data_IF_490389670735
#
_entry.id   IF_490389670735
#
_cell.length_a   1.000
_cell.length_b   1.000
_cell.length_c   1.000
_cell.angle_alpha   90.00
_cell.angle_beta   90.00
_cell.angle_gamma   90.00
#
_symmetry.space_group_name_H-M   'P 1'
#
loop_
_entity.id
_entity.type
_entity.pdbx_description
1 polymer ?
#
# COMPACT_ATOMS: atom_id res chain seq x y z
N UNK A 1 2.59 -19.28 24.99
CA UNK A 1 3.97 -19.06 24.47
C UNK A 1 3.03 -18.60 23.06
N UNK A 2 3.55 -17.15 22.52
CA UNK A 2 2.60 -17.34 21.20
C UNK A 2 3.29 -17.66 20.05
N UNK A 3 2.65 -18.74 19.52
CA UNK A 3 2.72 -19.88 18.40
C UNK A 3 3.21 -18.46 17.61
N UNK A 4 4.67 -19.03 16.88
CA UNK A 4 5.00 -18.30 15.63
C UNK A 4 3.95 -18.07 14.80
N UNK A 5 3.26 -17.05 14.23
CA UNK A 5 2.64 -16.90 13.10
C UNK A 5 3.00 -16.61 11.81
N UNK A 6 2.73 -17.73 11.14
CA UNK A 6 3.03 -18.44 9.79
C UNK A 6 2.24 -17.08 8.91
N UNK A 7 2.76 -16.90 7.70
CA UNK A 7 2.03 -15.64 6.80
C UNK A 7 2.71 -16.33 5.82
N UNK A 8 1.58 -16.56 4.43
CA UNK A 8 1.48 -17.18 3.49
C UNK A 8 1.65 -15.88 2.69
N UNK A 9 2.24 -15.83 1.31
CA UNK A 9 2.58 -14.67 0.14
C UNK A 9 0.68 -14.92 -0.61
N UNK A 10 0.55 -14.22 -1.22
CA UNK A 10 -0.80 -14.33 -2.34
C UNK A 10 -0.29 -14.64 -4.09
N UNK A 11 -1.54 -15.87 -4.32
CA UNK A 11 -0.70 -16.34 -5.35
C UNK A 11 -1.51 -15.29 -6.91
N UNK A 12 -0.54 -15.20 -7.56
CA UNK A 12 -1.32 -13.89 -8.77
C UNK A 12 -1.21 -14.90 -10.04
N UNK A 13 -2.67 -14.73 -11.09
CA UNK A 13 -2.70 -15.76 -12.23
C UNK A 13 -3.71 -14.49 -13.00
N UNK A 14 -3.38 -14.28 -14.26
CA UNK A 14 -4.23 -13.88 -15.30
C UNK A 14 -4.97 -14.91 -15.86
N UNK A 15 -6.11 -14.31 -16.28
CA UNK A 15 -7.59 -15.00 -17.13
C UNK A 15 -7.53 -14.02 -18.29
N UNK A 16 -6.86 -13.20 -18.66
CA UNK A 16 -6.72 -12.31 -20.17
C UNK A 16 -8.08 -10.86 -19.33
N UNK A 17 -8.75 -11.12 -19.33
CA UNK A 17 -9.70 -9.88 -19.73
C UNK A 17 -10.09 -9.40 -17.59
N UNK A 18 -9.62 -10.42 -16.62
CA UNK A 18 -9.35 -10.11 -15.56
C UNK A 18 -8.40 -10.88 -14.93
N UNK A 19 -7.62 -10.64 -13.56
CA UNK A 19 -7.00 -11.28 -13.25
C UNK A 19 -7.27 -11.75 -11.92
N UNK A 20 -6.62 -12.89 -11.17
CA UNK A 20 -7.08 -13.39 -9.73
C UNK A 20 -5.94 -13.25 -8.82
N UNK A 21 -6.28 -12.79 -7.78
CA UNK A 21 -5.33 -12.54 -6.64
C UNK A 21 -6.18 -14.14 -5.33
N UNK A 22 -5.36 -14.79 -5.26
CA UNK A 22 -5.86 -15.67 -3.97
C UNK A 22 -5.03 -15.86 -2.95
N UNK A 23 -5.09 -15.37 -1.78
CA UNK A 23 -4.17 -15.13 -0.65
C UNK A 23 -4.98 -16.49 0.31
N UNK A 24 -4.03 -17.26 0.68
CA UNK A 24 -4.71 -18.35 2.31
C UNK A 24 -4.96 -17.47 3.38
N UNK A 25 -5.79 -18.23 4.24
CA UNK A 25 -6.06 -17.98 5.50
C UNK A 25 -5.03 -16.99 6.51
N UNK A 26 -5.47 -16.14 7.06
CA UNK A 26 -4.56 -15.34 7.97
C UNK A 26 -4.80 -16.07 9.29
N UNK A 27 -3.76 -16.25 10.21
CA UNK A 27 -3.98 -16.97 11.51
C UNK A 27 -5.45 -16.34 12.45
N UNK A 28 -5.92 -17.60 12.71
CA UNK A 28 -7.64 -16.83 13.33
C UNK A 28 -8.51 -17.04 12.42
N UNK A 29 -8.77 -16.79 10.93
CA UNK A 29 -9.56 -17.02 10.38
C UNK A 29 -9.56 -18.46 9.35
N UNK A 30 -11.21 -18.75 8.99
CA UNK A 30 -11.47 -20.19 8.45
C UNK A 30 -11.42 -19.70 6.96
N UNK A 31 -11.66 -19.05 6.38
CA UNK A 31 -11.36 -18.45 4.99
C UNK A 31 -9.92 -17.70 4.34
N UNK A 32 -10.40 -18.40 2.92
CA UNK A 32 -9.20 -17.82 1.84
C UNK A 32 -9.64 -16.46 1.41
N UNK A 33 -9.09 -15.85 1.12
CA UNK A 33 -9.50 -14.62 -0.17
C UNK A 33 -9.36 -14.71 -1.18
N UNK A 34 -10.27 -14.89 -2.64
CA UNK A 34 -9.97 -14.45 -3.68
C UNK A 34 -10.38 -13.76 -4.22
N UNK A 35 -9.19 -12.46 -4.87
CA UNK A 35 -9.83 -11.33 -5.69
C UNK A 35 -9.84 -11.25 -7.14
N UNK A 36 -11.12 -11.08 -7.15
CA UNK A 36 -10.83 -10.74 -8.92
C UNK A 36 -11.14 -9.76 -9.11
N UNK A 37 -9.96 -8.93 -10.19
CA UNK A 37 -9.94 -7.53 -10.56
C UNK A 37 -10.18 -7.44 -11.89
N UNK A 38 -11.25 -7.08 -12.61
CA UNK A 38 -11.68 -7.29 -14.11
C UNK A 38 -11.16 -6.05 -14.17
N UNK A 39 -10.31 -6.33 -15.36
CA UNK A 39 -9.56 -5.32 -16.74
C UNK A 39 -10.27 -4.75 -17.09
N UNK A 40 -11.36 -5.23 -18.21
CA UNK A 40 -12.18 -5.54 -19.21
C UNK A 40 -13.39 -5.69 -18.69
N UNK A 41 -14.34 -4.34 -19.58
CA UNK A 41 -15.93 -4.26 -18.63
C UNK A 41 -16.33 -6.07 -19.11
N UNK A 42 -17.34 -6.43 -18.72
CA UNK A 42 -17.95 -7.61 -19.17
C UNK A 42 -19.21 -7.48 -17.93
N UNK A 43 -20.45 -8.36 -18.44
CA UNK A 43 -21.96 -8.37 -18.14
C UNK A 43 -21.73 -8.98 -16.51
N UNK A 44 -22.30 -8.65 -15.46
CA UNK A 44 -22.18 -8.93 -14.17
C UNK A 44 -22.19 -10.78 -13.66
N UNK A 45 -23.48 -10.91 -15.11
CA UNK A 45 -23.34 -12.39 -15.21
C UNK A 45 -22.29 -13.62 -15.53
N UNK A 46 -21.48 -12.37 -15.91
CA UNK A 46 -20.42 -13.39 -16.89
C UNK A 46 -19.41 -13.27 -15.35
N UNK A 47 -18.97 -12.18 -14.63
CA UNK A 47 -18.17 -11.80 -13.76
C UNK A 47 -18.99 -12.99 -12.34
N UNK A 48 -20.16 -13.74 -12.27
CA UNK A 48 -20.67 -14.39 -11.39
C UNK A 48 -20.16 -15.46 -11.44
N UNK A 49 -20.79 -16.05 -12.76
CA UNK A 49 -20.30 -16.56 -13.09
C UNK A 49 -18.41 -17.55 -13.47
N UNK A 50 -17.48 -16.17 -13.42
CA UNK A 50 -16.40 -16.79 -13.34
C UNK A 50 -15.68 -16.89 -11.99
N UNK A 51 -16.71 -15.98 -10.92
CA UNK A 51 -16.70 -15.89 -9.36
C UNK A 51 -16.38 -17.66 -8.91
N UNK A 52 -17.70 -18.18 -9.35
CA UNK A 52 -18.25 -19.17 -9.04
C UNK A 52 -17.37 -20.86 -9.88
N UNK A 53 -16.51 -20.03 -10.80
CA UNK A 53 -15.96 -20.95 -11.31
C UNK A 53 -14.36 -21.04 -10.58
N UNK A 54 -13.73 -20.18 -10.20
CA UNK A 54 -12.58 -19.73 -9.83
C UNK A 54 -12.33 -20.40 -8.38
N UNK A 55 -13.42 -20.22 -7.79
CA UNK A 55 -14.23 -20.26 -6.34
C UNK A 55 -13.78 -22.45 -6.31
N UNK A 56 -14.86 -22.93 -7.27
CA UNK A 56 -14.34 -24.42 -7.73
C UNK A 56 -13.00 -24.83 -8.02
N UNK A 57 -12.22 -24.25 -8.48
CA UNK A 57 -10.77 -24.57 -8.78
C UNK A 57 -9.98 -24.28 -7.94
N UNK A 58 -10.28 -23.28 -6.82
CA UNK A 58 -9.74 -22.99 -5.68
C UNK A 58 -9.55 -24.25 -4.57
N UNK A 59 -11.33 -24.46 -4.48
CA UNK A 59 -11.44 -26.10 -3.58
C UNK A 59 -11.06 -26.76 -3.88
N UNK A 60 -10.88 -27.54 -5.59
CA UNK A 60 -10.42 -28.35 -6.25
C UNK A 60 -8.58 -28.77 -5.87
N UNK A 61 -7.73 -27.27 -5.97
CA UNK A 61 -6.78 -27.57 -5.69
C UNK A 61 -6.49 -27.40 -4.32
N UNK A 62 -6.80 -26.96 -3.51
CA UNK A 62 -6.84 -26.54 -1.99
C UNK A 62 -7.64 -26.71 -1.43
N UNK A 63 -8.45 -27.63 -0.32
CA UNK A 63 -9.62 -27.84 0.27
C UNK A 63 -9.83 -27.14 1.44
N UNK A 64 -9.72 -25.29 1.29
CA UNK A 64 -10.13 -24.74 2.39
C UNK A 64 -10.77 -23.99 1.71
N UNK A 65 -12.22 -23.45 2.33
CA UNK A 65 -13.02 -22.15 2.45
C UNK A 65 -12.03 -21.12 1.53
N UNK A 66 -13.06 -20.48 0.66
CA UNK A 66 -12.76 -19.28 0.57
C UNK A 66 -13.97 -18.25 0.01
N UNK A 67 -13.63 -17.02 0.08
CA UNK A 67 -14.53 -15.73 0.17
C UNK A 67 -13.85 -15.09 -1.28
N UNK A 68 -14.98 -15.15 -2.38
CA UNK A 68 -14.61 -14.52 -3.57
C UNK A 68 -15.07 -12.88 -3.28
N UNK A 69 -14.28 -12.25 -4.15
CA UNK A 69 -14.52 -10.89 -4.30
C UNK A 69 -14.42 -10.25 -5.35
N UNK A 70 -15.15 -9.41 -6.59
CA UNK A 70 -15.20 -8.81 -7.30
C UNK A 70 -15.08 -7.29 -7.51
N UNK A 71 -13.97 -7.06 -8.17
CA UNK A 71 -13.27 -5.82 -8.00
C UNK A 71 -13.03 -5.12 -9.75
N UNK A 72 -13.82 -3.58 -9.53
CA UNK A 72 -13.20 -2.93 -10.78
C UNK A 72 -12.07 -2.64 -10.89
N UNK A 73 -12.29 -1.86 -12.29
CA UNK A 73 -10.38 -1.35 -12.38
C UNK A 73 -10.15 -0.80 -11.44
N UNK A 74 -10.82 0.17 -11.05
CA UNK A 74 -10.72 1.00 -10.20
C UNK A 74 -10.29 0.95 -8.49
N UNK A 75 -10.26 -0.54 -8.53
CA UNK A 75 -9.88 -0.88 -7.05
C UNK A 75 -11.42 -0.86 -6.02
N UNK A 76 -12.30 -0.54 -7.21
CA UNK A 76 -13.52 -0.70 -6.16
C UNK A 76 -14.43 -2.28 -6.17
N UNK A 77 -15.48 -2.59 -4.93
CA UNK A 77 -15.97 -3.58 -5.16
C UNK A 77 -16.73 -3.30 -6.49
N UNK A 78 -17.12 -4.49 -6.82
CA UNK A 78 -18.47 -4.69 -8.11
C UNK A 78 -19.86 -5.00 -7.35
N UNK A 79 -20.53 -4.37 -7.74
CA UNK A 79 -21.98 -4.55 -7.46
C UNK A 79 -22.42 -5.72 -7.82
N UNK A 80 -22.66 -6.61 -7.53
CA UNK A 80 -23.70 -7.92 -8.19
C UNK A 80 -25.31 -7.44 -8.05
N UNK A 81 -25.32 -6.11 -7.71
CA UNK A 81 -26.98 -5.69 -7.57
C UNK A 81 -27.84 -6.27 -8.37
N UNK A 82 -28.54 -6.95 -8.88
CA UNK A 82 -29.88 -7.42 -10.03
C UNK A 82 -29.38 -9.35 -10.07
N UNK A 83 -27.76 -9.49 -10.03
CA UNK A 83 -27.98 -10.55 -10.27
C UNK A 83 -27.90 -11.48 -8.73
N UNK A 84 -27.40 -11.01 -7.91
CA UNK A 84 -27.11 -11.85 -6.24
C UNK A 84 -27.30 -10.74 -5.52
N UNK A 85 -27.48 -11.52 -4.28
CA UNK A 85 -28.14 -10.51 -3.12
C UNK A 85 -27.13 -10.02 -2.38
N UNK A 86 -25.79 -10.22 -2.64
CA UNK A 86 -24.66 -9.87 -1.90
C UNK A 86 -23.47 -9.52 -3.24
N UNK A 87 -22.32 -9.08 -2.67
CA UNK A 87 -21.01 -8.45 -3.60
C UNK A 87 -20.13 -9.63 -3.37
N UNK A 88 -20.10 -10.69 -2.71
CA UNK A 88 -19.37 -11.77 -2.37
C UNK A 88 -19.49 -12.77 -2.44
N UNK A 89 -18.96 -14.14 -2.66
CA UNK A 89 -19.41 -15.20 -2.76
C UNK A 89 -18.26 -16.34 -1.46
N UNK A 90 -19.33 -17.36 -0.72
CA UNK A 90 -17.84 -17.62 0.36
C UNK A 90 -18.73 -19.17 -0.74
N UNK A 91 -17.27 -19.99 -0.68
CA UNK A 91 -17.44 -21.45 -1.03
C UNK A 91 -16.62 -22.32 -0.29
N UNK A 92 -16.47 -23.61 0.01
CA UNK A 92 -16.57 -24.57 0.90
C UNK A 92 -16.76 -25.94 0.73
N UNK A 93 -15.65 -27.12 1.05
CA UNK A 93 -16.70 -28.31 0.76
C UNK A 93 -17.60 -29.14 1.80
N UNK A 94 -18.45 -29.80 1.74
CA UNK A 94 -19.23 -30.47 2.48
C UNK A 94 -18.84 -31.49 2.96
N UNK A 95 -18.74 -31.29 4.68
CA UNK A 95 -17.78 -32.97 5.02
C UNK A 95 -18.28 -33.82 4.75
N UNK A 96 -19.44 -34.48 4.21
CA UNK A 96 -20.22 -35.69 4.22
C UNK A 96 -20.09 -36.03 2.56
N UNK A 97 -20.30 -35.25 1.91
CA UNK A 97 -20.24 -35.19 0.06
C UNK A 97 -19.04 -34.57 -0.53
N UNK A 98 -18.31 -33.82 0.23
CA UNK A 98 -17.04 -33.52 -0.01
C UNK A 98 -17.39 -32.64 -1.82
N UNK A 99 -18.81 -32.14 -1.84
CA UNK A 99 -18.89 -31.35 -2.78
C UNK A 99 -19.10 -30.08 -2.60
N UNK A 100 -18.81 -28.88 -3.56
CA UNK A 100 -18.56 -27.59 -3.40
C UNK A 100 -19.90 -26.91 -2.85
N UNK A 101 -19.70 -26.42 -1.69
CA UNK A 101 -21.11 -25.15 -1.69
C UNK A 101 -21.01 -24.43 -1.72
N UNK A 102 -21.41 -23.24 -2.95
CA UNK A 102 -21.92 -21.94 -3.00
C UNK A 102 -22.74 -21.22 -2.48
N UNK A 103 -22.16 -20.03 -1.60
CA UNK A 103 -23.20 -19.38 -0.85
C UNK A 103 -22.78 -18.08 -1.01
N UNK A 104 -24.36 -17.54 -1.67
CA UNK A 104 -24.43 -16.30 -1.83
C UNK A 104 -25.11 -15.35 -0.99
N UNK A 105 -24.81 -15.56 0.57
CA UNK A 105 -25.57 -14.76 1.85
C UNK A 105 -24.56 -14.96 3.12
N UNK A 106 -25.23 -14.07 3.84
CA UNK A 106 -23.64 -14.01 5.01
C UNK A 106 -24.36 -15.22 6.15
N UNK A 107 -23.47 -15.75 5.96
CA UNK A 107 -23.33 -16.82 6.90
C UNK A 107 -22.63 -16.40 8.58
N UNK A 108 -22.70 -17.25 9.36
CA UNK A 108 -22.33 -17.28 10.67
C UNK A 108 -21.12 -17.74 10.97
N UNK A 109 -19.83 -17.24 11.19
CA UNK A 109 -18.32 -18.45 11.73
C UNK A 109 -18.99 -20.07 11.98
N UNK A 110 -19.84 -20.14 12.46
CA UNK A 110 -19.81 -21.71 12.88
C UNK A 110 -20.46 -22.73 11.70
N UNK A 111 -20.60 -21.81 10.48
CA UNK A 111 -21.25 -22.77 9.58
C UNK A 111 -19.88 -23.35 8.84
N UNK A 112 -18.58 -22.55 9.26
CA UNK A 112 -17.57 -22.75 8.04
C UNK A 112 -16.74 -24.10 8.72
N UNK A 113 -15.71 -25.03 7.88
CA UNK A 113 -15.01 -26.24 9.03
C UNK A 113 -13.71 -25.37 9.40
N UNK A 114 -13.43 -25.94 10.69
CA UNK A 114 -12.48 -25.76 11.27
C UNK A 114 -11.22 -26.08 10.85
N UNK A 115 -11.09 -26.13 9.14
CA UNK A 115 -10.48 -26.94 8.82
C UNK A 115 -8.74 -26.26 8.33
N UNK A 116 -9.22 -25.13 8.38
CA UNK A 116 -8.52 -23.68 7.75
C UNK A 116 -7.64 -23.18 9.26
N UNK A 117 -8.17 -23.49 10.35
CA UNK A 117 -7.14 -23.57 12.67
C UNK A 117 -6.35 -24.65 12.06
N UNK A 118 -6.31 -25.49 11.68
CA UNK A 118 -4.85 -26.24 11.66
C UNK A 118 -3.97 -25.58 11.41
N UNK A 119 -2.79 -25.39 11.69
CA UNK A 119 -1.57 -24.80 10.89
C UNK A 119 -1.16 -25.88 10.18
N UNK A 120 -0.26 -27.01 10.50
CA UNK A 120 0.41 -27.74 10.09
C UNK A 120 -0.12 -28.45 8.87
N UNK A 121 -1.63 -28.87 8.80
CA UNK A 121 -1.83 -28.68 7.58
C UNK A 121 -2.28 -27.74 6.65
N UNK A 122 -2.45 -26.54 7.24
CA UNK A 122 -2.05 -25.36 6.01
C UNK A 122 -0.84 -25.38 5.50
N UNK A 123 0.26 -25.60 6.42
CA UNK A 123 1.85 -25.48 5.61
C UNK A 123 1.51 -26.64 4.60
N UNK A 124 1.20 -27.92 4.69
CA UNK A 124 1.15 -29.17 3.83
C UNK A 124 -0.05 -28.82 2.44
N UNK A 125 -0.94 -27.99 2.70
CA UNK A 125 -1.94 -27.38 1.80
C UNK A 125 -1.66 -26.80 0.50
N UNK A 126 -0.40 -25.32 1.42
CA UNK A 126 0.21 -24.37 0.84
C UNK A 126 1.67 -24.69 0.25
N UNK A 127 2.14 -26.30 0.13
CA UNK A 127 3.14 -26.13 -0.28
C UNK A 127 4.10 -25.26 -1.15
N UNK A 128 3.30 -24.62 -2.10
CA UNK A 128 3.68 -24.37 -3.81
C UNK A 128 4.02 -22.61 -2.93
N UNK A 129 2.97 -22.26 -2.01
CA UNK A 129 3.01 -20.46 -2.06
C UNK A 129 4.27 -20.32 -1.04
N UNK A 130 5.13 -19.31 -1.34
CA UNK A 130 5.63 -19.11 -0.44
C UNK A 130 5.26 -18.41 1.17
N UNK A 131 6.07 -18.84 1.81
CA UNK A 131 5.25 -18.20 3.34
C UNK A 131 6.78 -18.14 3.94
N UNK A 132 6.30 -16.81 5.49
CA UNK A 132 7.57 -16.67 6.13
C UNK A 132 6.98 -16.88 7.51
N UNK A 133 7.67 -17.12 8.44
CA UNK A 133 7.79 -17.42 10.07
C UNK A 133 7.55 -15.96 10.93
N UNK A 134 6.88 -15.93 11.71
CA UNK A 134 7.25 -14.55 12.79
C UNK A 134 8.29 -14.32 13.06
N UNK A 135 9.26 -15.41 12.85
CA UNK A 135 10.38 -15.16 13.45
C UNK A 135 11.31 -14.54 12.28
N UNK A 136 11.22 -14.73 11.13
CA UNK A 136 11.88 -14.27 10.28
C UNK A 136 11.56 -12.88 10.05
N UNK A 137 10.39 -12.61 10.26
CA UNK A 137 9.84 -11.33 9.63
C UNK A 137 10.37 -10.33 10.69
N UNK A 138 10.06 -10.95 12.29
CA UNK A 138 10.87 -10.01 13.05
C UNK A 138 12.49 -10.02 13.28
N UNK A 139 13.33 -10.63 12.34
CA UNK A 139 14.49 -10.65 11.77
C UNK A 139 14.68 -9.65 11.16
N UNK A 140 13.96 -9.63 9.87
CA UNK A 140 13.73 -8.35 8.86
C UNK A 140 13.32 -7.13 9.39
N UNK A 141 12.69 -6.69 10.35
CA UNK A 141 12.28 -5.98 10.69
C UNK A 141 13.48 -5.23 11.56
N UNK A 142 13.74 -5.95 12.59
CA UNK A 142 15.43 -5.85 13.36
C UNK A 142 16.47 -5.30 12.86
N UNK A 143 16.79 -5.48 11.85
CA UNK A 143 17.78 -5.43 10.89
C UNK A 143 17.52 -3.86 9.93
N UNK A 144 15.92 -3.85 9.67
CA UNK A 144 15.63 -2.03 9.29
C UNK A 144 15.69 -1.40 10.59
N UNK A 145 15.39 -1.42 11.64
CA UNK A 145 15.43 -0.64 13.01
C UNK A 145 16.74 -0.24 13.07
N UNK A 146 17.76 -1.05 13.23
CA UNK A 146 19.29 -0.73 13.95
C UNK A 146 19.46 -0.03 12.68
N UNK A 147 19.27 -0.06 10.85
CA UNK A 147 19.68 1.08 9.97
C UNK A 147 18.89 2.26 10.38
N UNK A 148 17.65 2.57 10.72
CA UNK A 148 17.19 3.85 11.59
C UNK A 148 17.49 4.38 12.92
N UNK A 149 17.79 3.75 13.58
CA UNK A 149 19.17 3.93 15.00
C UNK A 149 20.35 4.90 14.54
N UNK A 150 21.23 4.71 13.54
CA UNK A 150 22.23 5.09 13.02
C UNK A 150 21.50 6.74 12.18
N UNK A 151 20.39 6.67 11.87
CA UNK A 151 19.51 8.22 11.20
C UNK A 151 19.57 8.96 12.49
N UNK A 152 18.83 8.16 13.69
CA UNK A 152 18.71 9.30 14.61
C UNK A 152 19.56 9.76 15.36
N UNK A 153 20.75 9.33 15.57
CA UNK A 153 22.08 9.29 16.06
C UNK A 153 22.87 10.62 15.34
N UNK A 154 22.56 10.81 14.10
CA UNK A 154 23.24 11.86 13.22
C UNK A 154 22.43 12.77 13.41
N UNK A 155 21.29 13.42 13.32
CA UNK A 155 20.58 14.23 14.13
C UNK A 155 20.51 14.43 15.14
N UNK A 156 21.21 14.16 16.28
CA UNK A 156 21.35 14.00 17.70
C UNK A 156 22.85 14.89 17.84
N UNK A 157 23.20 14.42 17.09
CA UNK A 157 24.71 14.88 17.47
C UNK A 157 24.67 16.32 16.50
N UNK A 158 24.04 16.47 15.21
CA UNK A 158 23.69 18.06 15.12
C UNK A 158 23.47 18.83 15.52
N UNK A 159 21.41 17.98 15.94
CA UNK A 159 21.15 19.32 17.02
C UNK A 159 21.00 19.49 18.29
N UNK A 160 22.23 18.91 18.78
CA UNK A 160 22.35 18.69 20.61
C UNK A 160 23.58 18.76 20.53
N UNK A 161 25.01 18.40 19.89
CA UNK A 161 25.99 18.11 20.19
C UNK A 161 26.68 19.50 19.58
N UNK A 162 26.47 19.78 18.10
CA UNK A 162 27.20 20.77 17.41
C UNK A 162 26.60 22.32 18.14
N UNK A 163 25.39 22.30 18.67
CA UNK A 163 24.68 23.61 19.29
C UNK A 163 25.31 23.86 20.32
N UNK A 164 25.60 22.97 21.41
CA UNK A 164 25.94 23.10 22.62
C UNK A 164 27.75 23.03 22.80
N UNK A 165 28.11 22.34 21.70
CA UNK A 165 29.56 22.91 21.24
C UNK A 165 29.87 24.28 20.79
N UNK A 166 28.88 24.73 20.35
CA UNK A 166 28.91 26.43 20.00
C UNK A 166 29.00 27.24 21.18
N UNK A 167 28.08 27.19 22.19
CA UNK A 167 27.59 27.33 23.57
C UNK A 167 29.04 27.24 24.42
N UNK A 168 30.09 26.44 24.27
CA UNK A 168 30.81 26.25 25.12
C UNK A 168 31.55 26.93 24.64
N UNK A 169 31.94 27.07 23.03
CA UNK A 169 32.91 28.04 22.74
C UNK A 169 32.84 29.54 23.08
N UNK A 170 31.91 29.95 22.62
CA UNK A 170 30.95 31.04 23.37
C UNK A 170 31.26 31.48 24.42
N UNK A 171 31.02 30.68 25.78
CA UNK A 171 32.02 31.09 26.81
C UNK A 171 33.45 31.26 27.15
N UNK A 172 34.38 30.83 26.36
CA UNK A 172 35.56 30.84 26.54
C UNK A 172 36.28 32.32 25.93
N UNK A 173 35.51 32.73 24.63
CA UNK A 173 35.68 34.22 23.99
C UNK A 173 35.25 35.34 24.06
N UNK A 174 35.28 36.58 24.41
CA UNK A 174 34.59 37.57 24.56
C UNK A 174 34.66 38.24 23.33
N UNK A 175 35.64 37.55 22.39
CA UNK A 175 35.79 38.25 21.17
C UNK A 175 34.85 37.55 19.93
N UNK A 176 34.56 35.91 20.32
CA UNK A 176 33.69 35.43 19.62
C UNK A 176 32.01 36.15 19.92
N UNK A 177 31.90 36.92 20.77
CA UNK A 177 30.54 37.46 21.15
C UNK A 177 30.53 38.81 19.93
N UNK A 178 32.05 39.67 19.84
CA UNK A 178 32.29 40.87 19.12
C UNK A 178 31.65 40.52 17.62
N UNK A 179 32.46 39.18 17.15
CA UNK A 179 32.66 38.84 15.88
C UNK A 179 31.47 38.20 15.02
N UNK A 180 30.49 37.96 16.25
CA UNK A 180 28.91 37.19 15.95
C UNK A 180 28.13 38.54 15.62
N UNK A 181 28.38 39.69 16.58
CA UNK A 181 27.50 41.18 17.07
C UNK A 181 27.64 41.86 15.83
N UNK A 182 29.20 41.73 15.18
CA UNK A 182 29.92 42.66 13.93
C UNK A 182 29.33 41.97 12.69
N UNK A 183 29.04 40.16 12.49
CA UNK A 183 28.27 39.60 11.33
C UNK A 183 27.13 39.79 11.45
N UNK A 184 26.18 40.08 12.37
CA UNK A 184 24.61 40.47 12.70
C UNK A 184 24.64 41.78 11.54
N UNK A 185 25.11 42.63 12.28
CA UNK A 185 25.08 43.94 11.65
C UNK A 185 25.48 44.52 10.32
N UNK A 186 26.34 43.27 9.69
CA UNK A 186 27.09 43.06 8.41
C UNK A 186 25.90 42.90 7.71
N UNK A 187 25.14 41.69 8.46
CA UNK A 187 23.99 40.52 7.50
C UNK A 187 22.91 41.82 7.91
N UNK A 188 22.40 42.22 8.26
CA UNK A 188 21.68 43.27 9.37
C UNK A 188 21.92 44.40 7.75
N UNK A 189 22.68 45.07 7.44
CA UNK A 189 23.00 46.32 6.57
C UNK A 189 23.16 45.67 5.12
N UNK A 190 23.65 44.44 4.81
CA UNK A 190 23.10 43.71 3.57
C UNK A 190 21.89 43.69 2.95
N UNK A 191 20.95 43.61 4.05
CA UNK A 191 19.48 42.95 4.32
C UNK A 191 18.56 44.46 3.81
N UNK A 192 19.16 45.83 4.85
CA UNK A 192 18.69 46.75 4.38
C UNK A 192 18.55 47.35 3.41
N UNK A 193 20.11 46.70 2.63
CA UNK A 193 20.35 47.50 1.26
C UNK A 193 19.81 46.86 -0.23
N UNK A 194 19.28 45.75 0.48
CA UNK A 194 18.44 44.75 -0.66
C UNK A 194 16.97 45.13 -0.18
N UNK A 195 16.35 45.68 0.87
CA UNK A 195 14.94 45.98 0.84
C UNK A 195 14.79 47.64 -0.04
N UNK A 196 15.84 48.51 0.42
CA UNK A 196 15.92 49.93 -0.47
C UNK A 196 15.68 50.04 -2.04
N UNK A 197 16.17 48.37 -2.81
CA UNK A 197 16.15 47.79 -3.83
C UNK A 197 17.69 48.50 -4.69
N UNK A 198 18.55 48.94 -3.91
CA UNK A 198 20.08 48.93 -4.16
C UNK A 198 20.96 47.89 -4.31
N UNK A 199 20.31 47.12 -3.92
CA UNK A 199 20.88 45.50 -4.61
C UNK A 199 19.89 44.81 -5.12
N UNK A 200 20.46 44.00 -6.63
CA UNK A 200 19.10 43.73 -7.05
C UNK A 200 19.20 41.87 -6.50
N UNK A 201 17.98 41.40 -6.20
CA UNK A 201 17.61 39.45 -5.61
C UNK A 201 18.77 39.00 -6.41
N UNK A 202 19.08 37.99 -6.18
CA UNK A 202 19.62 36.69 -6.91
C UNK A 202 18.83 36.15 -7.38
N UNK A 203 19.12 35.73 -8.48
CA UNK A 203 18.01 35.10 -9.51
C UNK A 203 17.77 33.98 -9.12
N UNK A 204 18.51 32.72 -8.31
CA UNK A 204 18.16 32.14 -7.57
C UNK A 204 16.65 32.46 -6.61
N UNK A 205 16.18 33.50 -5.46
CA UNK A 205 16.01 34.46 -4.22
C UNK A 205 14.42 34.60 -5.77
N UNK A 206 14.69 34.84 -6.48
CA UNK A 206 13.40 35.87 -7.37
C UNK A 206 13.35 34.33 -7.85
N UNK A 207 13.42 33.25 -8.84
CA UNK A 207 12.01 32.24 -8.85
C UNK A 207 12.46 31.39 -7.38
N UNK A 208 12.56 31.61 -6.38
CA UNK A 208 12.02 30.99 -5.22
C UNK A 208 11.32 31.86 -4.59
N UNK A 209 11.10 33.33 -5.19
CA UNK A 209 9.98 33.77 -5.04
C UNK A 209 8.54 33.79 -5.88
N UNK A 210 9.08 33.39 -7.50
CA UNK A 210 7.78 33.15 -8.07
C UNK A 210 7.31 31.72 -8.10
N UNK A 211 8.40 31.14 -7.65
CA UNK A 211 7.66 29.63 -7.11
C UNK A 211 6.53 29.85 -5.87
N UNK A 212 7.25 30.93 -4.64
CA UNK A 212 6.25 30.45 -3.70
C UNK A 212 4.65 31.24 -4.38
N UNK A 213 5.24 32.49 -5.05
CA UNK A 213 3.81 33.06 -5.77
C UNK A 213 3.09 32.42 -6.49
N UNK A 214 3.65 31.21 -7.11
CA UNK A 214 3.00 30.10 -7.73
C UNK A 214 1.98 29.17 -6.50
N UNK A 215 2.87 28.59 -5.76
CA UNK A 215 1.99 27.74 -4.39
C UNK A 215 1.42 28.77 -3.85
N UNK A 216 1.25 30.06 -3.25
CA UNK A 216 -0.41 30.89 -2.68
C UNK A 216 -1.07 30.75 -3.33
N UNK A 217 -0.68 31.05 -4.64
CA UNK A 217 -1.93 31.22 -5.57
C UNK A 217 -2.92 30.10 -5.92
N UNK A 218 -1.92 28.78 -5.94
CA UNK A 218 -2.54 27.25 -6.09
C UNK A 218 -3.29 27.07 -4.79
N UNK A 219 -2.80 27.70 -3.87
CA UNK A 219 -3.10 26.90 -2.22
C UNK A 219 -4.57 28.19 -1.88
N UNK A 220 -4.79 29.39 -2.48
CA UNK A 220 -5.54 30.18 -2.59
C UNK A 220 -6.77 30.10 -3.06
N UNK A 221 -6.42 29.29 -4.69
CA UNK A 221 -7.96 28.32 -5.07
C UNK A 221 -7.96 27.12 -4.26
N UNK A 222 -7.43 26.73 -3.73
CA UNK A 222 -7.71 25.22 -3.14
C UNK A 222 -8.35 25.50 -1.70
N UNK A 223 -8.10 26.93 -1.07
CA UNK A 223 -9.15 26.49 -0.23
C UNK A 223 -10.29 27.49 0.38
N UNK A 224 -10.44 28.05 -1.39
CA UNK A 224 -11.70 28.57 -1.94
C UNK A 224 -12.78 27.53 -2.54
N UNK A 225 -12.41 26.65 -2.44
CA UNK A 225 -13.29 25.76 -3.43
C UNK A 225 -12.43 23.98 -2.96
N UNK A 226 -12.64 23.60 -1.47
CA UNK A 226 -12.11 22.41 -0.99
C UNK A 226 -12.80 21.25 -1.58
N UNK A 227 -14.25 20.89 -1.98
CA UNK A 227 -15.19 20.25 -2.04
C UNK A 227 -14.39 19.96 -3.72
N UNK A 228 -14.76 20.72 -4.43
CA UNK A 228 -13.89 20.47 -6.11
C UNK A 228 -12.40 19.50 -6.21
N UNK A 229 -11.17 20.62 -5.13
CA UNK A 229 -10.47 19.97 -4.51
C UNK A 229 -10.18 17.97 -4.01
N UNK A 230 -11.48 18.05 -3.39
CA UNK A 230 -11.61 16.94 -2.66
C UNK A 230 -11.61 15.92 -3.93
N UNK A 231 -12.55 16.40 -4.91
CA UNK A 231 -13.06 15.43 -6.18
C UNK A 231 -12.17 15.49 -6.94
N UNK A 232 -11.15 16.39 -7.15
CA UNK A 232 -9.89 16.09 -7.94
C UNK A 232 -9.15 15.40 -7.64
N UNK A 233 -8.97 15.21 -6.07
CA UNK A 233 -8.15 13.86 -5.51
C UNK A 233 -8.57 12.79 -5.74
N UNK A 234 -10.17 12.79 -5.31
CA UNK A 234 -10.65 10.69 -5.65
C UNK A 234 -10.36 10.69 -7.17
N UNK A 235 -10.46 11.47 -7.99
CA UNK A 235 -10.12 11.10 -9.68
C UNK A 235 -9.22 10.93 -9.44
N UNK A 236 -8.45 11.52 -9.58
CA UNK A 236 -6.99 11.16 -9.89
C UNK A 236 -6.75 9.67 -8.79
N UNK A 237 -7.30 9.64 -7.72
CA UNK A 237 -6.67 8.14 -7.41
C UNK A 237 -7.55 7.23 -8.16
N UNK A 238 -8.46 7.64 -7.99
CA UNK A 238 -9.29 6.30 -9.39
C UNK A 238 -8.68 6.13 -10.55
N UNK A 239 -7.45 7.39 -10.95
CA UNK A 239 -7.03 6.63 -12.56
C UNK A 239 -6.02 6.30 -12.14
N UNK A 240 -5.00 6.85 -11.34
CA UNK A 240 -3.86 5.62 -10.70
C UNK A 240 -4.33 4.21 -10.35
N UNK A 241 -5.58 4.11 -9.87
CA UNK A 241 -6.17 2.72 -9.40
C UNK A 241 -6.00 1.88 -10.71
N UNK A 242 -6.88 2.47 -11.79
CA UNK A 242 -6.94 1.83 -12.93
C UNK A 242 -5.55 2.01 -13.97
N UNK A 243 -5.02 3.03 -14.03
CA UNK A 243 -3.78 2.57 -14.34
C UNK A 243 -2.56 1.49 -13.54
N UNK A 244 -2.85 1.19 -12.46
CA UNK A 244 -2.26 0.65 -11.75
C UNK A 244 -2.15 -1.26 -12.07
N UNK A 245 -3.86 -1.61 -12.20
CA UNK A 245 -4.65 -2.69 -12.48
C UNK A 245 -4.40 -3.01 -13.90
N UNK A 246 -4.03 -1.91 -15.19
CA UNK A 246 -3.98 -2.57 -15.97
C UNK A 246 -2.37 -2.89 -16.43
N UNK A 247 -1.43 -1.88 -15.94
CA UNK A 247 -0.67 -2.01 -15.60
C UNK A 247 0.63 -3.59 -15.13
N UNK A 248 -0.63 -4.48 -14.21
CA UNK A 248 -0.54 -5.67 -13.34
C UNK A 248 -0.46 -6.50 -14.35
N UNK A 249 -2.72 -6.80 -15.03
CA UNK A 249 -2.78 -7.39 -16.01
C UNK A 249 -1.79 -7.40 -17.25
N UNK A 250 -0.87 -6.20 -17.55
CA UNK A 250 -0.32 -6.89 -18.84
C UNK A 250 1.21 -7.31 -18.18
N UNK A 251 1.61 -7.18 -17.08
CA UNK A 251 2.79 -7.79 -16.48
C UNK A 251 2.69 -9.32 -15.88
N UNK A 252 1.17 -9.44 -15.55
CA UNK A 252 0.70 -11.04 -15.34
C UNK A 252 0.79 -11.55 -16.94
N UNK A 253 -0.14 -10.84 -17.99
CA UNK A 253 0.08 -11.63 -19.56
C UNK A 253 1.56 -12.03 -20.16
N UNK A 254 2.54 -11.18 -19.92
CA UNK A 254 3.69 -10.79 -19.89
C UNK A 254 4.57 -12.25 -19.66
N UNK A 255 4.01 -12.38 -18.25
CA UNK A 255 4.79 -13.44 -17.14
C UNK A 255 4.17 -14.83 -17.97
N UNK A 256 2.96 -14.88 -18.46
CA UNK A 256 2.49 -16.21 -18.68
C UNK A 256 2.83 -16.41 -20.11
N UNK A 257 3.00 -15.61 -21.23
CA UNK A 257 3.83 -15.55 -22.13
C UNK A 257 4.90 -16.12 -22.85
N UNK A 258 6.16 -15.48 -21.52
CA UNK A 258 7.24 -16.13 -21.41
C UNK A 258 7.32 -17.93 -21.16
N UNK A 259 6.38 -18.14 -20.28
CA UNK A 259 6.46 -19.55 -19.36
C UNK A 259 6.27 -20.33 -20.34
N UNK A 260 5.12 -20.04 -21.24
CA UNK A 260 5.02 -20.73 -22.47
C UNK A 260 5.63 -21.40 -23.73
N UNK A 261 6.71 -20.05 -24.07
CA UNK A 261 7.76 -19.90 -25.36
C UNK A 261 8.95 -20.96 -24.43
N UNK A 262 9.34 -20.97 -23.07
CA UNK A 262 10.42 -21.46 -22.93
C UNK A 262 9.83 -23.53 -22.21
N UNK A 263 8.84 -23.83 -22.82
CA UNK A 263 8.21 -24.77 -22.79
C UNK A 263 8.17 -25.64 -23.99
#
# INVERSE_FOLDING_TARGET
MASDEIRFGSLKEDRGWYYVEYSPPVTGFRFSILRLSIVESRDTEAVVAEMESEAREWLSRYPVPIMAIAFSADNSVLSLSGVRPINYLIAWLESESNEPVLCWEIIGDDVLPDIALNRDWLVEVFTDVPHKTGAEIRAEVAGRVASQRVGWWLVFVWAVAVPFGVAVLEWWSDLLGLLVLGYAFVKAAIHALRLTGHLPSSARKSEKEAEDLKMQHHHYHCERNPEAFVRLKAENLRREAIERTKAEALALKAKTSSASSDG
#
